data_IF_861993649877
#
_entry.id   IF_861993649877
#
_cell.length_a   1.000
_cell.length_b   1.000
_cell.length_c   1.000
_cell.angle_alpha   90.00
_cell.angle_beta   90.00
_cell.angle_gamma   90.00
#
_symmetry.space_group_name_H-M   'P 1'
#
loop_
_entity.id
_entity.type
_entity.pdbx_description
1 polymer ?
#
# COMPACT_ATOMS: atom_id res chain seq x y z
N UNK A 1 14.77 -2.61 29.00
CA UNK A 1 15.19 -4.33 27.56
C UNK A 1 14.42 -3.69 26.32
N UNK A 2 15.34 -3.60 25.31
CA UNK A 2 14.91 -3.52 23.88
C UNK A 2 13.81 -4.50 23.70
N UNK A 3 14.72 -5.99 24.24
CA UNK A 3 13.92 -7.26 23.33
C UNK A 3 12.67 -7.48 23.98
N UNK A 4 12.06 -6.96 25.52
CA UNK A 4 10.85 -7.54 25.64
C UNK A 4 9.64 -6.58 25.21
N UNK A 5 9.95 -6.08 24.01
CA UNK A 5 8.81 -4.88 23.42
C UNK A 5 9.09 -5.06 21.92
N UNK A 6 9.93 -6.36 21.31
CA UNK A 6 9.91 -7.04 19.93
C UNK A 6 8.76 -6.88 19.70
N UNK A 7 7.98 -7.73 19.84
CA UNK A 7 6.59 -7.67 19.02
C UNK A 7 5.61 -6.88 18.90
N UNK A 8 5.98 -5.35 19.79
CA UNK A 8 5.10 -4.28 19.34
C UNK A 8 5.45 -3.35 18.52
N UNK A 9 7.04 -3.60 17.98
CA UNK A 9 7.33 -2.30 17.17
C UNK A 9 8.03 -3.57 15.76
N UNK A 10 7.59 -4.75 15.64
CA UNK A 10 8.24 -5.69 14.55
C UNK A 10 7.22 -6.02 13.15
N UNK A 11 7.24 -5.46 12.29
CA UNK A 11 6.14 -4.82 11.38
C UNK A 11 5.48 -6.51 11.02
N UNK A 12 6.45 -7.31 11.06
CA UNK A 12 5.65 -8.80 10.52
C UNK A 12 4.20 -8.83 11.78
N UNK A 13 5.00 -8.94 12.87
CA UNK A 13 3.51 -9.02 13.84
C UNK A 13 2.58 -8.23 13.69
N UNK A 14 2.49 -7.22 12.98
CA UNK A 14 1.58 -6.22 13.18
C UNK A 14 0.94 -6.05 11.98
N UNK A 15 0.98 -6.56 11.18
CA UNK A 15 0.34 -7.46 9.89
C UNK A 15 -1.70 -7.65 9.75
N UNK A 16 -2.12 -7.72 10.82
CA UNK A 16 -3.50 -7.98 11.12
C UNK A 16 -4.69 -6.89 10.56
N UNK A 17 -4.10 -5.96 11.31
CA UNK A 17 -4.75 -4.23 11.37
C UNK A 17 -4.75 -3.60 9.53
N UNK A 18 -3.56 -4.08 8.83
CA UNK A 18 -3.10 -3.76 7.07
C UNK A 18 -4.31 -4.81 6.41
N UNK A 19 -4.19 -5.85 7.02
CA UNK A 19 -5.65 -6.93 6.27
C UNK A 19 -7.01 -6.96 6.64
N UNK A 20 -7.04 -5.91 7.71
CA UNK A 20 -8.39 -5.98 7.88
C UNK A 20 -8.80 -4.58 7.29
N UNK A 21 -7.95 -3.93 7.29
CA UNK A 21 -8.11 -2.43 6.06
C UNK A 21 -8.37 -2.62 4.61
N UNK A 22 -8.10 -4.27 4.10
CA UNK A 22 -8.37 -4.59 2.71
C UNK A 22 -6.57 -3.89 2.50
N UNK A 23 -5.89 -3.74 2.51
CA UNK A 23 -4.90 -2.73 1.66
C UNK A 23 -3.92 -4.03 0.93
N UNK A 24 -3.36 -3.81 0.01
CA UNK A 24 -3.03 -4.81 -1.10
C UNK A 24 -1.41 -4.42 -0.88
N UNK A 25 -0.54 -4.89 -0.20
CA UNK A 25 1.06 -4.69 -0.20
C UNK A 25 1.84 -5.16 -1.50
N UNK A 26 2.58 -4.41 -2.36
CA UNK A 26 4.07 -5.05 -3.47
C UNK A 26 4.65 -4.93 -2.70
N UNK A 27 5.78 -5.71 -3.01
CA UNK A 27 7.01 -6.11 -1.88
C UNK A 27 7.90 -6.59 -3.14
N UNK A 28 9.23 -5.87 -3.20
CA UNK A 28 10.21 -6.07 -4.11
C UNK A 28 11.12 -6.34 -2.76
N UNK A 29 11.88 -7.65 -3.88
CA UNK A 29 13.46 -8.67 -3.44
C UNK A 29 14.08 -8.70 -4.15
N UNK A 30 15.45 -8.53 -3.75
CA UNK A 30 16.40 -8.65 -4.73
C UNK A 30 17.48 -10.07 -4.53
N UNK A 31 17.48 -10.86 -5.60
CA UNK A 31 18.33 -12.39 -5.07
C UNK A 31 19.81 -12.46 -4.49
N UNK A 32 20.07 -11.21 -4.99
CA UNK A 32 21.56 -10.73 -4.50
C UNK A 32 21.59 -9.95 -2.82
N UNK A 33 20.17 -9.47 -2.59
CA UNK A 33 20.30 -9.13 -0.69
C UNK A 33 21.21 -10.47 -0.01
N UNK A 34 22.32 -9.84 0.38
CA UNK A 34 22.99 -10.70 1.73
C UNK A 34 22.61 -10.06 3.28
N UNK A 35 22.00 -9.20 3.14
CA UNK A 35 21.92 -8.49 4.40
C UNK A 35 20.57 -8.54 4.77
N UNK A 36 19.58 -8.88 4.42
CA UNK A 36 18.16 -8.96 4.71
C UNK A 36 17.74 -10.61 3.92
N UNK A 37 17.68 -11.61 4.52
CA UNK A 37 17.55 -13.01 3.56
C UNK A 37 15.68 -13.18 3.57
N UNK A 38 15.68 -13.20 2.16
CA UNK A 38 14.37 -13.95 1.71
C UNK A 38 13.27 -14.06 2.54
N UNK A 39 13.70 -15.47 3.15
CA UNK A 39 13.01 -16.49 3.90
C UNK A 39 12.37 -15.91 5.05
N UNK A 40 13.07 -15.58 5.79
CA UNK A 40 12.70 -15.40 7.44
C UNK A 40 12.26 -13.54 7.57
N UNK A 41 12.16 -13.25 6.23
CA UNK A 41 11.78 -11.63 5.71
C UNK A 41 10.46 -11.42 4.82
N UNK A 42 10.54 -11.24 3.66
CA UNK A 42 10.02 -10.96 2.51
C UNK A 42 8.87 -12.60 1.97
N UNK A 43 9.27 -13.67 2.35
CA UNK A 43 8.53 -14.74 2.36
C UNK A 43 7.67 -14.82 4.02
N UNK A 44 8.12 -14.81 4.85
CA UNK A 44 7.60 -14.62 6.47
C UNK A 44 6.35 -13.73 5.82
N UNK A 45 6.69 -12.49 5.87
CA UNK A 45 5.62 -11.08 5.71
C UNK A 45 4.41 -11.65 4.79
N UNK A 46 4.76 -12.16 3.66
CA UNK A 46 4.15 -12.65 2.13
C UNK A 46 3.08 -14.03 2.73
N UNK A 47 3.52 -15.04 3.58
CA UNK A 47 3.00 -16.05 4.38
C UNK A 47 2.12 -15.64 5.19
N UNK A 48 2.59 -14.49 5.97
CA UNK A 48 1.16 -14.14 7.46
C UNK A 48 0.83 -13.22 6.52
N UNK A 49 0.91 -12.68 6.29
CA UNK A 49 -0.23 -11.24 5.09
C UNK A 49 -1.44 -12.37 4.80
N UNK A 50 -1.15 -13.14 3.67
CA UNK A 50 -2.29 -13.93 3.39
C UNK A 50 -2.90 -14.55 4.13
N UNK A 51 -2.32 -15.17 5.44
CA UNK A 51 -2.63 -15.99 6.61
C UNK A 51 -3.82 -15.33 7.33
N UNK A 52 -3.53 -13.81 7.45
CA UNK A 52 -4.78 -12.66 7.52
C UNK A 52 -5.86 -11.91 6.38
N UNK A 53 -5.81 -12.84 5.53
CA UNK A 53 -6.49 -12.43 4.46
C UNK A 53 -6.55 -11.32 3.26
N UNK A 54 -4.81 -10.88 4.01
CA UNK A 54 -4.57 -10.25 3.06
C UNK A 54 -3.90 -10.27 1.23
N UNK A 55 -3.81 -9.14 0.53
CA UNK A 55 -3.21 -9.36 -0.75
C UNK A 55 -2.26 -9.10 -0.71
N UNK A 56 -1.44 -10.03 -1.02
CA UNK A 56 0.54 -9.37 -1.61
C UNK A 56 0.89 -9.96 -2.74
N UNK A 57 1.57 -9.37 -3.13
CA UNK A 57 2.60 -9.36 -4.58
C UNK A 57 3.66 -9.18 -4.02
N UNK A 58 4.60 -10.08 -4.30
CA UNK A 58 5.72 -10.68 -4.29
C UNK A 58 6.84 -10.60 -5.35
N UNK A 59 7.59 -9.58 -6.04
CA UNK A 59 8.15 -9.56 -6.74
C UNK A 59 9.56 -10.01 -6.42
N UNK A 60 10.44 -10.78 -7.13
CA UNK A 60 11.82 -11.53 -6.98
C UNK A 60 12.42 -11.11 -8.31
N UNK A 61 13.11 -10.13 -7.87
CA UNK A 61 14.42 -9.47 -8.82
C UNK A 61 15.27 -10.45 -8.71
N UNK A 62 16.11 -11.17 -10.36
CA UNK A 62 17.17 -11.54 -10.41
C UNK A 62 18.49 -10.56 -10.25
N UNK A 63 19.38 -10.99 -9.33
CA UNK A 63 20.53 -9.62 -8.70
C UNK A 63 20.11 -9.04 -8.15
N UNK A 64 21.03 -7.72 -7.97
CA UNK A 64 20.50 -6.82 -7.26
C UNK A 64 20.92 -6.67 -5.73
N UNK A 65 21.76 -5.66 -5.14
CA UNK A 65 22.44 -5.66 -3.62
C UNK A 65 21.19 -4.84 -2.57
N UNK A 66 21.29 -4.79 -1.67
CA UNK A 66 20.45 -4.11 -0.69
C UNK A 66 20.32 -2.75 -1.12
N UNK A 67 19.38 -2.47 -0.67
CA UNK A 67 19.17 -0.66 -1.43
C UNK A 67 19.52 -0.61 -3.09
N UNK A 68 19.57 -0.95 -4.19
CA UNK A 68 20.25 -0.76 -5.45
C UNK A 68 19.42 0.39 -6.03
N UNK A 69 19.31 0.45 -7.26
CA UNK A 69 18.62 0.97 -8.01
C UNK A 69 17.70 0.31 -8.86
N UNK A 70 17.89 -1.03 -9.07
CA UNK A 70 16.89 -1.66 -9.64
C UNK A 70 15.54 -1.84 -8.85
N UNK A 71 15.47 -1.62 -7.86
CA UNK A 71 14.30 -1.25 -7.50
C UNK A 71 13.50 0.07 -7.52
N UNK A 72 13.92 0.77 -8.26
CA UNK A 72 13.48 1.87 -8.70
C UNK A 72 12.78 2.09 -10.59
N UNK A 73 13.58 1.25 -10.82
CA UNK A 73 12.88 0.36 -12.47
C UNK A 73 11.64 -0.70 -12.26
N UNK A 74 11.37 -1.17 -11.43
CA UNK A 74 9.59 -2.03 -11.97
C UNK A 74 8.70 -1.32 -12.27
N UNK A 75 8.51 -1.20 -13.65
CA UNK A 75 7.33 -0.71 -14.17
C UNK A 75 5.84 -1.91 -13.59
N UNK A 76 6.21 -2.65 -13.02
CA UNK A 76 5.15 -3.67 -12.41
C UNK A 76 4.50 -3.22 -11.03
N UNK A 77 5.65 -2.17 -9.92
CA UNK A 77 5.73 -1.63 -9.47
C UNK A 77 4.83 -0.31 -9.09
N UNK A 78 5.04 0.80 -10.47
CA UNK A 78 4.74 2.14 -10.83
C UNK A 78 3.18 1.55 -11.34
N UNK A 79 2.55 0.71 -12.41
CA UNK A 79 1.27 0.18 -12.45
C UNK A 79 0.23 -0.01 -11.39
N UNK A 80 0.85 -0.91 -10.28
CA UNK A 80 0.39 -1.43 -9.10
C UNK A 80 -0.27 -0.22 -8.32
N UNK A 81 1.23 1.30 -8.09
CA UNK A 81 0.63 2.07 -7.23
C UNK A 81 -0.43 2.68 -8.65
N UNK A 82 -0.49 3.04 -9.27
CA UNK A 82 -1.53 4.15 -10.43
C UNK A 82 -2.72 3.45 -10.43
N UNK A 83 -3.20 1.72 -10.62
CA UNK A 83 -4.13 0.92 -10.33
C UNK A 83 -4.64 0.92 -9.14
N UNK A 84 -4.01 1.20 -8.22
CA UNK A 84 -4.94 1.10 -6.78
C UNK A 84 -5.16 2.14 -6.71
N UNK A 85 -4.71 3.40 -7.03
CA UNK A 85 -5.38 5.23 -6.70
C UNK A 85 -6.57 5.35 -7.75
N UNK A 86 -6.69 4.86 -8.75
CA UNK A 86 -7.95 4.57 -9.91
C UNK A 86 -8.76 4.47 -9.23
N UNK A 87 -8.12 2.44 -8.93
CA UNK A 87 -9.73 2.11 -8.02
C UNK A 87 -10.41 2.55 -7.11
N UNK A 88 -9.41 3.17 -5.77
CA UNK A 88 -9.86 3.93 -5.10
C UNK A 88 -10.47 5.24 -5.56
N UNK A 89 -10.02 5.69 -6.48
CA UNK A 89 -11.08 7.13 -7.05
C UNK A 89 -12.04 6.52 -7.80
N UNK A 90 -12.37 5.55 -8.58
CA UNK A 90 -13.34 4.77 -9.01
C UNK A 90 -14.58 4.80 -7.46
N UNK A 91 -14.07 3.89 -7.06
CA UNK A 91 -14.95 3.50 -5.72
C UNK A 91 -15.76 4.74 -4.45
N UNK A 92 -14.04 6.11 -4.55
CA UNK A 92 -15.01 6.92 -4.05
C UNK A 92 -15.65 8.19 -4.43
N UNK A 93 -15.93 8.17 -5.65
CA UNK A 93 -16.96 8.75 -6.56
C UNK A 93 -17.91 8.20 -6.71
N UNK A 94 -18.38 6.96 -6.11
CA UNK A 94 -20.09 6.91 -5.99
C UNK A 94 -20.24 7.33 -4.20
N UNK A 95 -20.33 9.06 -4.91
CA UNK A 95 -21.03 9.28 -3.56
C UNK A 95 -22.55 9.61 -4.27
N UNK A 96 -23.16 9.41 -3.39
CA UNK A 96 -24.81 9.68 -3.52
C UNK A 96 -25.04 10.82 -4.08
N UNK A 97 -25.44 11.70 -4.68
CA UNK A 97 -25.59 12.76 -5.12
C UNK A 97 -26.02 13.33 -3.75
N UNK A 98 -25.24 14.33 -2.77
CA UNK A 98 -25.48 14.89 -1.34
C UNK A 98 -26.27 15.54 -2.62
N UNK A 99 -27.96 15.83 -1.98
CA UNK A 99 -28.43 16.74 -2.70
C UNK A 99 -28.22 18.81 -2.01
N UNK A 100 -27.59 19.27 -2.45
CA UNK A 100 -27.65 20.42 -2.66
C UNK A 100 -28.09 21.25 -1.68
N UNK A 101 -27.94 21.80 -0.16
CA UNK A 101 -28.80 22.04 1.08
C UNK A 101 -29.01 21.63 1.68
N UNK A 102 -27.89 20.34 2.46
CA UNK A 102 -28.37 20.48 3.96
C UNK A 102 -27.05 21.80 4.32
N UNK A 103 -27.93 22.41 5.55
CA UNK A 103 -27.30 23.33 6.05
C UNK A 103 -25.53 23.41 6.59
N UNK A 104 -25.43 24.16 6.10
CA UNK A 104 -23.82 24.71 6.26
C UNK A 104 -22.17 24.66 5.27
N UNK A 105 -22.70 24.48 4.10
CA UNK A 105 -22.00 24.30 3.28
C UNK A 105 -22.38 25.41 1.85
N UNK A 106 -20.92 25.99 1.76
CA UNK A 106 -21.36 26.80 0.75
C UNK A 106 -22.47 26.52 -0.99
N UNK A 107 -23.21 27.79 -1.14
CA UNK A 107 -24.41 27.13 -2.10
C UNK A 107 -23.80 26.38 -3.40
N UNK A 108 -24.11 25.72 -4.01
CA UNK A 108 -23.38 25.73 -4.87
C UNK A 108 -23.49 26.10 -6.63
N UNK A 109 -23.81 27.92 -6.05
CA UNK A 109 -23.79 28.74 -7.44
C UNK A 109 -22.31 29.09 -7.37
N UNK A 110 -21.48 28.94 -6.12
CA UNK A 110 -20.34 29.53 -6.18
C UNK A 110 -18.95 28.64 -6.23
N UNK A 111 -19.52 27.10 -7.50
CA UNK A 111 -18.70 26.20 -7.62
C UNK A 111 -17.80 26.48 -9.11
N UNK A 112 -18.06 27.72 -9.02
CA UNK A 112 -16.95 28.26 -10.50
C UNK A 112 -15.69 28.77 -9.81
N UNK A 113 -15.88 29.67 -9.35
CA UNK A 113 -14.34 29.88 -8.62
C UNK A 113 -13.01 28.96 -8.25
N UNK A 114 -13.50 27.60 -8.41
CA UNK A 114 -12.81 26.34 -7.58
C UNK A 114 -11.59 25.24 -8.90
N UNK A 115 -12.41 25.77 -10.30
CA UNK A 115 -11.86 25.39 -11.40
C UNK A 115 -10.72 26.56 -11.95
N UNK A 116 -9.89 26.68 -10.98
CA UNK A 116 -8.60 27.37 -11.80
C UNK A 116 -8.18 26.91 -13.52
N UNK A 117 -7.59 27.48 -14.18
CA UNK A 117 -7.33 27.46 -15.83
C UNK A 117 -5.84 27.00 -14.89
#
# INVERSE_FOLDING_TARGET
MLLSRIHEFNPIDNLAPLAKAAIPIYHIYSTADEIVPLQPNSEELARRYRAHGGQIHLEIMPGGKHGGEEFYTSQAAADFITSTIQKFNATSFQHPTLPCGKAGRVPCSKLSEFRGD
#
